data_IF_138212037913
#
_entry.id   IF_138212037913
#
_cell.length_a   1.000
_cell.length_b   1.000
_cell.length_c   1.000
_cell.angle_alpha   90.00
_cell.angle_beta   90.00
_cell.angle_gamma   90.00
#
_symmetry.space_group_name_H-M   'P 1'
#
loop_
_entity.id
_entity.type
_entity.pdbx_description
1 polymer ?
#
# COMPACT_ATOMS: atom_id res chain seq x y z
N UNK A 1 -28.23 -8.19 5.66
CA UNK A 1 -27.09 -7.32 5.83
C UNK A 1 -26.32 -7.33 6.33
N UNK A 2 -24.84 -6.98 6.25
CA UNK A 2 -23.93 -7.71 6.57
C UNK A 2 -23.47 -6.67 7.91
N UNK A 3 -23.27 -7.13 9.01
CA UNK A 3 -23.21 -6.09 10.22
C UNK A 3 -21.47 -5.60 10.48
N UNK A 4 -21.28 -4.82 10.61
CA UNK A 4 -19.81 -4.45 10.95
C UNK A 4 -19.49 -4.22 12.30
N UNK A 5 -18.69 -4.85 12.88
CA UNK A 5 -18.36 -5.00 14.29
C UNK A 5 -17.94 -3.56 14.90
N UNK A 6 -18.01 -3.53 16.06
CA UNK A 6 -17.86 -2.46 16.80
C UNK A 6 -15.96 -1.62 16.05
N UNK A 7 -15.17 -3.13 16.72
CA UNK A 7 -13.51 -2.89 16.22
C UNK A 7 -13.62 -2.64 14.83
N UNK A 8 -13.87 -3.49 14.16
CA UNK A 8 -13.93 -2.93 12.47
C UNK A 8 -14.27 -1.42 12.32
N UNK A 9 -15.22 -1.28 12.65
CA UNK A 9 -16.09 0.32 12.82
C UNK A 9 -14.90 1.03 13.23
N UNK A 10 -14.29 0.97 14.14
CA UNK A 10 -12.91 1.75 15.20
C UNK A 10 -12.26 2.06 14.11
N UNK A 11 -11.69 0.78 13.22
CA UNK A 11 -10.35 0.60 12.32
C UNK A 11 -10.74 1.71 11.06
N UNK A 12 -11.90 1.51 10.66
CA UNK A 12 -12.13 2.37 9.52
C UNK A 12 -12.21 3.81 9.96
N UNK A 13 -12.96 4.16 10.75
CA UNK A 13 -12.92 5.78 10.93
C UNK A 13 -11.29 6.23 11.19
N UNK A 14 -10.24 5.40 11.88
CA UNK A 14 -9.03 5.89 12.34
C UNK A 14 -8.18 5.45 10.81
N UNK A 15 -8.53 4.79 10.03
CA UNK A 15 -8.42 4.84 8.30
C UNK A 15 -8.48 5.99 7.99
N UNK A 16 -10.01 6.30 7.35
CA UNK A 16 -10.12 7.76 7.12
C UNK A 16 -9.56 8.87 7.57
N UNK A 17 -8.92 9.05 8.48
CA UNK A 17 -8.15 10.01 9.07
C UNK A 17 -7.20 9.90 8.73
N UNK A 18 -6.37 8.81 8.55
CA UNK A 18 -4.98 8.45 7.92
C UNK A 18 -5.11 8.93 6.80
N UNK A 19 -5.95 8.55 6.05
CA UNK A 19 -5.98 8.96 4.52
C UNK A 19 -5.99 9.78 4.04
N UNK A 20 -7.01 10.86 4.88
CA UNK A 20 -6.82 12.75 5.14
C UNK A 20 -5.66 13.18 5.36
N UNK A 21 -4.78 12.62 6.31
CA UNK A 21 -3.69 12.80 6.87
C UNK A 21 -2.31 12.86 5.50
N UNK A 22 -2.69 11.43 5.16
CA UNK A 22 -1.73 11.10 4.20
C UNK A 22 -1.58 12.29 2.50
N UNK A 23 -2.88 12.36 2.26
CA UNK A 23 -3.67 13.90 1.26
C UNK A 23 -2.61 14.54 1.77
N UNK A 24 -2.86 15.48 2.74
CA UNK A 24 -2.39 16.14 3.40
C UNK A 24 -0.80 17.11 3.29
N UNK A 25 -0.09 15.91 3.81
CA UNK A 25 1.47 15.55 4.03
C UNK A 25 2.10 14.85 2.43
N UNK A 26 1.20 14.28 1.63
CA UNK A 26 2.32 14.05 0.20
C UNK A 26 1.48 13.88 -0.70
N UNK A 27 -0.19 14.50 -0.83
CA UNK A 27 -0.22 15.56 -1.95
C UNK A 27 -1.33 14.08 -2.47
N UNK A 28 -1.94 14.13 -3.73
CA UNK A 28 -2.73 13.00 -4.57
C UNK A 28 -1.70 12.75 -5.63
N UNK A 29 -0.86 11.49 -6.07
CA UNK A 29 -0.37 11.28 -7.06
C UNK A 29 0.22 9.79 -6.97
N UNK A 30 0.50 8.94 -7.22
CA UNK A 30 0.84 8.19 -7.79
C UNK A 30 2.66 7.96 -7.04
N UNK A 31 2.88 6.88 -6.16
CA UNK A 31 4.07 7.18 -5.60
C UNK A 31 5.12 5.77 -5.98
N UNK A 32 4.69 5.00 -7.29
CA UNK A 32 4.98 4.30 -8.04
C UNK A 32 5.36 4.44 -9.19
N UNK A 33 4.79 5.85 -9.97
CA UNK A 33 5.29 6.38 -11.76
C UNK A 33 4.89 7.78 -11.17
N UNK A 34 4.50 8.14 -9.97
CA UNK A 34 4.27 9.47 -10.18
C UNK A 34 3.04 10.62 -10.77
N UNK A 35 2.41 9.47 -11.33
CA UNK A 35 1.26 10.29 -12.46
C UNK A 35 -0.26 10.81 -10.67
N UNK A 36 -0.69 11.83 -11.47
CA UNK A 36 -1.91 12.63 -10.62
C UNK A 36 -3.43 12.20 -11.21
N UNK A 37 -2.80 12.13 -12.61
CA UNK A 37 -4.33 12.31 -13.68
C UNK A 37 -4.67 10.93 -13.55
N UNK A 38 -4.57 10.08 -12.86
CA UNK A 38 -5.04 8.44 -12.80
C UNK A 38 -6.00 8.26 -11.74
N UNK A 39 -6.75 6.81 -11.67
CA UNK A 39 -7.47 6.60 -11.05
C UNK A 39 -5.99 6.00 -9.35
N UNK A 40 -6.42 6.20 -8.05
CA UNK A 40 -5.62 5.94 -7.44
C UNK A 40 -6.11 4.92 -6.31
N UNK A 41 -5.16 3.94 -5.44
CA UNK A 41 -5.64 3.96 -4.63
C UNK A 41 -4.89 3.47 -3.23
N UNK A 42 -5.19 3.22 -2.05
CA UNK A 42 -4.30 3.68 -0.61
C UNK A 42 -4.22 2.03 -0.67
N UNK A 43 -2.63 1.75 -1.02
CA UNK A 43 -2.19 0.27 -0.81
C UNK A 43 -1.33 0.25 0.40
N UNK A 44 -1.68 -0.95 0.88
CA UNK A 44 -0.79 -1.28 2.02
C UNK A 44 0.17 -2.45 1.67
N UNK A 45 1.28 -1.92 1.86
CA UNK A 45 3.20 -2.51 1.93
C UNK A 45 2.53 -3.45 2.53
N UNK A 46 2.44 -4.21 3.54
CA UNK A 46 2.36 -5.70 4.00
C UNK A 46 0.46 -5.29 4.41
N UNK A 47 0.09 -6.79 3.77
CA UNK A 47 -1.25 -6.54 3.89
C UNK A 47 -1.98 -7.09 5.25
N UNK A 48 -3.29 -6.85 5.60
CA UNK A 48 -4.01 -6.73 6.39
C UNK A 48 -4.17 -8.03 7.17
N UNK A 49 -4.05 -9.23 6.11
CA UNK A 49 -4.05 -10.48 6.54
C UNK A 49 -2.78 -11.04 7.05
N UNK A 50 -1.73 -10.36 7.00
CA UNK A 50 -0.52 -10.72 7.55
C UNK A 50 -0.35 -9.64 8.96
N UNK A 51 -0.53 -8.19 8.78
CA UNK A 51 0.05 -7.50 9.80
C UNK A 51 -1.43 -6.65 10.33
N UNK A 52 -2.16 -6.80 11.07
CA UNK A 52 -3.74 -5.91 11.30
C UNK A 52 -2.86 -4.71 12.60
N UNK A 53 -2.10 -5.26 13.05
CA UNK A 53 -1.14 -4.44 13.71
C UNK A 53 -0.65 -3.16 12.95
N UNK A 54 -0.46 -2.97 11.73
CA UNK A 54 -0.27 -2.20 11.11
C UNK A 54 -1.33 -1.82 9.72
N UNK A 55 -2.12 -1.96 9.52
CA UNK A 55 -3.38 -1.46 9.28
C UNK A 55 -3.47 0.01 9.24
N UNK A 56 -3.23 0.82 10.21
CA UNK A 56 -3.63 2.16 10.12
C UNK A 56 -2.29 3.08 10.40
N UNK A 57 -1.41 2.36 9.90
CA UNK A 57 0.16 3.36 9.96
C UNK A 57 0.22 3.79 8.86
N UNK A 58 0.49 4.83 8.94
CA UNK A 58 0.81 5.60 7.81
C UNK A 58 1.92 5.44 6.74
N UNK A 59 2.79 4.95 7.39
CA UNK A 59 4.02 4.23 6.68
C UNK A 59 4.18 2.98 5.78
N UNK A 60 2.60 2.12 6.41
CA UNK A 60 2.25 1.26 5.49
C UNK A 60 1.44 1.49 4.73
N UNK A 61 1.29 2.72 4.07
CA UNK A 61 -0.38 3.00 3.58
C UNK A 61 0.89 4.14 1.94
N UNK A 62 0.41 3.93 0.55
CA UNK A 62 0.90 4.25 -0.28
C UNK A 62 0.23 4.64 -1.35
N UNK A 63 -0.25 5.68 -2.14
CA UNK A 63 -0.96 5.63 -3.23
C UNK A 63 -0.03 5.40 -4.35
N UNK A 64 -1.05 4.40 -4.93
CA UNK A 64 -0.50 3.34 -6.73
C UNK A 64 -1.67 3.47 -7.25
N UNK A 65 -1.24 3.36 -8.37
CA UNK A 65 -2.31 4.37 -9.47
C UNK A 65 -3.37 2.13 -9.95
N UNK A 66 -4.43 2.26 -10.17
CA UNK A 66 -5.25 1.33 -10.47
C UNK A 66 -4.77 1.06 -12.12
N UNK A 67 -5.00 -0.65 -12.64
CA UNK A 67 -5.45 -0.67 -13.37
C UNK A 67 -6.00 0.29 -14.35
N UNK A 68 -5.60 0.60 -15.51
CA UNK A 68 -6.54 1.51 -16.40
C UNK A 68 -6.45 1.13 -18.15
N UNK A 69 -6.96 0.72 -19.13
CA UNK A 69 -7.20 0.98 -20.20
C UNK A 69 -6.31 0.20 -21.00
N UNK A 70 -6.42 -1.09 -20.30
CA UNK A 70 -5.51 -2.43 -20.67
C UNK A 70 -4.41 -2.54 -20.23
N UNK A 71 -3.95 -1.31 -19.39
CA UNK A 71 -2.44 -1.18 -18.95
C UNK A 71 -2.49 -1.78 -17.33
N UNK A 72 -1.33 -2.48 -16.75
CA UNK A 72 -1.51 -2.53 -15.23
C UNK A 72 -0.84 -1.40 -14.48
N UNK A 73 -1.62 -1.39 -13.52
CA UNK A 73 -1.10 0.07 -12.68
C UNK A 73 -0.42 -0.49 -11.91
N UNK A 74 0.56 0.45 -11.12
CA UNK A 74 0.77 0.22 -9.62
C UNK A 74 0.51 -0.50 -8.54
N UNK A 75 -0.58 -0.42 -8.39
CA UNK A 75 -1.14 -0.93 -7.80
C UNK A 75 -0.74 -2.68 -7.55
N UNK A 76 -1.47 -3.36 -8.61
CA UNK A 76 -0.82 -4.29 -9.51
C UNK A 76 0.40 -4.90 -9.70
N UNK A 77 1.51 -4.24 -9.55
CA UNK A 77 2.95 -4.60 -10.09
C UNK A 77 3.21 -4.75 -8.75
N UNK A 78 2.43 -3.61 -7.90
CA UNK A 78 3.40 -4.19 -6.13
C UNK A 78 2.89 -5.46 -5.90
N UNK A 79 1.73 -5.90 -6.08
CA UNK A 79 1.30 -6.89 -5.68
C UNK A 79 2.01 -8.17 -6.33
N UNK A 80 2.57 -8.25 -7.65
CA UNK A 80 3.38 -9.08 -8.37
C UNK A 80 4.89 -9.32 -8.27
N UNK A 81 5.02 -9.57 -9.14
CA UNK A 81 6.67 -9.94 -9.38
C UNK A 81 7.59 -8.65 -9.74
N UNK A 82 6.85 -7.57 -10.51
CA UNK A 82 6.99 -6.39 -11.09
C UNK A 82 7.30 -5.42 -10.22
N UNK A 83 7.15 -5.57 -8.58
CA UNK A 83 7.34 -4.26 -7.79
C UNK A 83 8.47 -3.52 -7.65
N UNK A 84 10.04 -4.13 -7.85
CA UNK A 84 10.92 -3.23 -7.92
C UNK A 84 10.91 -2.83 -9.44
N UNK A 85 9.90 -2.46 -10.13
CA UNK A 85 9.77 -1.63 -11.05
C UNK A 85 9.47 0.06 -10.51
N UNK A 86 8.84 -0.21 -9.90
CA UNK A 86 8.14 1.12 -8.81
C UNK A 86 9.17 1.87 -8.56
N UNK A 87 9.02 3.76 -8.72
CA UNK A 87 9.87 4.83 -8.13
C UNK A 87 9.87 4.42 -6.78
N UNK A 88 8.90 3.86 -5.80
CA UNK A 88 9.03 3.68 -4.10
C UNK A 88 9.51 2.69 -3.64
N UNK A 89 9.95 1.80 -4.60
CA UNK A 89 10.19 0.42 -4.14
C UNK A 89 11.18 0.40 -2.93
N UNK A 90 12.58 1.02 -3.22
CA UNK A 90 13.31 1.32 -2.20
C UNK A 90 13.02 1.24 -0.75
N UNK A 91 12.45 2.59 -0.81
CA UNK A 91 11.73 3.25 0.73
C UNK A 91 10.42 1.92 0.94
N UNK A 92 9.78 1.67 0.29
CA UNK A 92 9.04 0.58 1.02
C UNK A 92 9.83 -0.33 1.63
N UNK A 93 10.57 -1.21 0.19
CA UNK A 93 11.32 -2.31 1.00
C UNK A 93 11.98 -1.87 2.20
N UNK A 94 12.45 -0.83 2.62
CA UNK A 94 12.83 -0.62 4.26
C UNK A 94 12.44 -0.19 5.01
N UNK A 95 10.78 0.30 4.80
CA UNK A 95 10.35 0.35 5.55
C UNK A 95 9.48 -1.12 6.10
N UNK A 96 9.24 -2.22 5.30
CA UNK A 96 9.26 -3.74 4.86
C UNK A 96 10.04 -4.28 6.02
N UNK A 97 11.41 -3.92 5.45
CA UNK A 97 12.53 -4.59 6.72
C UNK A 97 12.70 -4.45 8.12
N UNK A 98 12.40 -3.07 7.84
CA UNK A 98 12.48 -1.89 9.50
C UNK A 98 11.66 -3.32 10.67
N UNK A 99 9.95 -3.22 10.03
CA UNK A 99 8.84 -3.65 10.57
C UNK A 99 8.34 -5.28 10.87
N UNK A 100 9.01 -6.13 9.77
CA UNK A 100 8.48 -7.33 9.57
C UNK A 100 9.48 -7.93 8.47
N UNK A 101 11.18 -8.36 8.83
CA UNK A 101 12.19 -9.24 8.23
C UNK A 101 11.83 -10.35 7.60
N UNK A 102 10.72 -11.15 8.26
CA UNK A 102 10.26 -12.79 7.93
C UNK A 102 9.85 -12.12 6.65
N UNK A 103 8.44 -11.20 6.43
CA UNK A 103 7.54 -10.84 5.21
C UNK A 103 9.06 -10.05 3.88
N UNK A 104 9.86 -9.09 4.18
CA UNK A 104 10.76 -8.76 3.68
C UNK A 104 11.41 -10.20 2.57
N UNK A 105 11.82 -10.92 3.31
CA UNK A 105 12.47 -11.77 2.71
C UNK A 105 11.33 -13.03 1.89
N UNK A 106 10.26 -13.13 2.56
CA UNK A 106 9.09 -13.82 1.20
C UNK A 106 9.06 -13.10 0.00
N UNK A 107 8.84 -11.51 0.32
CA UNK A 107 8.64 -11.07 -1.16
C UNK A 107 9.77 -10.62 -2.25
N UNK A 108 10.76 -10.65 -1.53
CA UNK A 108 12.02 -10.60 -2.29
C UNK A 108 12.36 -12.15 -3.18
N UNK A 109 11.85 -12.85 -2.20
CA UNK A 109 12.11 -14.40 -2.82
C UNK A 109 11.07 -14.51 -3.95
N UNK A 110 9.40 -14.08 -3.95
CA UNK A 110 8.64 -13.80 -4.49
C UNK A 110 8.88 -13.07 -6.37
N UNK A 111 10.06 -12.01 -6.11
CA UNK A 111 10.51 -11.30 -7.28
C UNK A 111 11.67 -11.83 -8.09
N UNK A 112 11.81 -13.43 -7.74
CA UNK A 112 12.80 -14.62 -8.30
C UNK A 112 14.00 -14.42 -8.43
N UNK A 113 14.62 -13.73 -7.01
CA UNK A 113 16.08 -13.55 -5.83
C UNK A 113 16.27 -14.33 -5.17
#
# INVERSE_FOLDING_TARGET
>A
MKVISQKQSAINRKLKKVYEEIELERGHYCSGCGKSDVPLSHSHLIPRSRRQDLVTDKRNITYHCLDMDGRKGCHTMWEGKDRDMLMDYHRNMEYILEVDVEYYHIITDLNGR
#
